data_IF_602104821590
#
_entry.id   IF_602104821590
#
_cell.length_a   1.000
_cell.length_b   1.000
_cell.length_c   1.000
_cell.angle_alpha   90.00
_cell.angle_beta   90.00
_cell.angle_gamma   90.00
#
_symmetry.space_group_name_H-M   'P 1'
#
loop_
_entity.id
_entity.type
_entity.pdbx_description
1 polymer ?
#
# COMPACT_ATOMS: atom_id res chain seq x y z
N UNK A 1 -30.84 30.83 14.77
CA UNK A 1 -29.51 30.39 15.86
C UNK A 1 -28.72 29.41 14.82
N UNK A 2 -27.81 30.09 14.31
CA UNK A 2 -26.63 28.92 13.41
C UNK A 2 -25.47 29.33 14.33
N UNK A 3 -24.92 28.19 14.42
CA UNK A 3 -23.42 28.28 15.64
C UNK A 3 -22.81 27.26 14.44
N UNK A 4 -22.46 28.39 13.66
CA UNK A 4 -20.97 27.98 12.88
C UNK A 4 -19.68 27.98 13.72
N UNK A 5 -19.29 26.70 13.71
CA UNK A 5 -17.92 26.44 14.62
C UNK A 5 -17.02 26.64 12.95
N UNK A 6 -16.06 27.30 13.10
CA UNK A 6 -14.90 27.48 12.06
C UNK A 6 -13.70 26.13 11.85
N UNK A 7 -12.99 26.59 11.33
CA UNK A 7 -11.82 26.06 11.57
C UNK A 7 -10.98 26.19 12.47
N UNK A 8 -10.77 25.46 14.01
CA UNK A 8 -9.78 25.88 14.50
C UNK A 8 -8.25 25.35 14.21
N UNK A 9 -7.61 26.28 13.42
CA UNK A 9 -6.01 26.26 12.81
C UNK A 9 -5.38 26.22 14.17
N UNK A 10 -5.09 25.08 15.45
CA UNK A 10 -4.28 24.72 16.42
C UNK A 10 -3.29 24.17 15.74
N UNK A 11 -1.75 24.84 15.35
CA UNK A 11 -1.04 24.18 14.27
C UNK A 11 0.02 24.07 15.88
N UNK A 12 -0.41 23.18 16.49
CA UNK A 12 0.67 22.51 17.86
C UNK A 12 2.21 22.33 16.34
N UNK A 13 2.92 23.08 16.48
CA UNK A 13 4.08 22.33 16.64
C UNK A 13 4.83 21.35 16.94
N UNK A 14 5.82 20.21 16.53
CA UNK A 14 6.03 18.95 17.10
C UNK A 14 6.71 19.64 18.16
N UNK A 15 7.52 20.54 18.50
CA UNK A 15 8.07 21.12 19.95
C UNK A 15 7.49 21.10 20.91
N UNK A 16 5.90 20.79 20.71
CA UNK A 16 4.76 20.63 22.02
C UNK A 16 4.54 19.34 22.48
N UNK A 17 4.92 18.57 21.56
CA UNK A 17 4.13 17.18 22.00
C UNK A 17 5.13 16.43 23.31
N UNK A 18 4.58 15.67 23.80
CA UNK A 18 5.44 14.66 24.73
C UNK A 18 6.41 14.09 24.04
N UNK A 19 7.72 13.40 24.21
CA UNK A 19 8.86 12.99 23.53
C UNK A 19 8.32 11.33 22.68
N UNK A 20 7.61 10.77 23.53
CA UNK A 20 6.54 9.74 23.37
C UNK A 20 5.23 10.27 22.14
N UNK A 21 5.06 10.98 21.84
CA UNK A 21 4.41 11.54 20.78
C UNK A 21 4.55 12.08 19.52
N UNK A 22 6.40 11.88 19.51
CA UNK A 22 6.67 12.67 18.33
C UNK A 22 7.14 11.82 16.97
N UNK A 23 7.22 12.12 16.07
CA UNK A 23 7.55 10.73 15.10
C UNK A 23 9.00 10.94 15.06
N UNK A 24 9.83 10.05 15.47
CA UNK A 24 11.23 9.88 14.58
C UNK A 24 12.25 10.52 13.51
N UNK A 25 11.51 11.42 12.73
CA UNK A 25 11.57 11.35 11.52
C UNK A 25 13.52 11.30 11.30
N UNK A 26 14.18 11.82 11.79
CA UNK A 26 15.52 11.18 11.21
C UNK A 26 16.04 9.92 11.57
N UNK A 27 15.66 9.13 12.63
CA UNK A 27 15.81 7.88 12.41
C UNK A 27 15.21 7.02 11.93
N UNK A 28 14.25 7.48 11.67
CA UNK A 28 12.95 6.32 10.19
C UNK A 28 13.94 6.55 9.00
N UNK A 29 14.23 7.54 8.46
CA UNK A 29 15.16 7.99 7.71
C UNK A 29 16.94 6.80 7.62
N UNK A 30 16.92 7.29 8.41
CA UNK A 30 18.57 6.28 8.90
C UNK A 30 18.31 4.85 8.84
N UNK A 31 17.30 4.52 9.68
CA UNK A 31 16.90 3.09 9.52
C UNK A 31 17.13 2.93 8.14
N UNK A 32 15.91 3.27 7.46
CA UNK A 32 15.84 2.43 5.86
C UNK A 32 17.03 3.27 5.18
N UNK A 33 18.20 3.97 4.85
CA UNK A 33 19.11 3.80 4.33
C UNK A 33 20.09 2.49 4.61
N UNK A 34 19.97 2.27 6.19
CA UNK A 34 20.89 1.49 6.49
C UNK A 34 20.52 0.07 6.01
N UNK A 35 19.35 -0.05 5.90
CA UNK A 35 18.87 -1.87 5.22
C UNK A 35 19.46 -2.50 4.34
N UNK A 36 20.06 -1.76 3.15
CA UNK A 36 21.16 -2.33 2.20
C UNK A 36 22.47 -2.43 2.43
N UNK A 37 22.95 -1.61 3.56
CA UNK A 37 24.21 -2.30 4.09
C UNK A 37 24.83 -3.10 4.62
N UNK A 38 24.04 -4.20 5.17
CA UNK A 38 24.46 -5.04 6.02
C UNK A 38 24.43 -6.60 4.89
N UNK A 39 24.96 -6.79 4.57
CA UNK A 39 24.76 -7.72 3.30
C UNK A 39 26.27 -8.72 3.77
N UNK A 40 26.50 -8.52 4.67
CA UNK A 40 27.33 -10.14 5.81
C UNK A 40 26.68 -10.38 6.52
N UNK A 41 25.00 -9.93 6.83
CA UNK A 41 24.15 -10.27 7.92
C UNK A 41 23.57 -11.37 7.18
N UNK A 42 23.03 -12.67 8.03
CA UNK A 42 22.34 -14.03 7.57
C UNK A 42 21.01 -13.35 6.73
N UNK A 43 19.90 -12.69 7.90
CA UNK A 43 19.11 -11.79 8.09
C UNK A 43 18.66 -11.00 6.48
N UNK A 44 19.83 -10.53 6.56
CA UNK A 44 19.39 -9.91 4.71
C UNK A 44 19.20 -10.60 3.71
N UNK A 45 19.98 -11.45 3.66
CA UNK A 45 19.71 -12.79 2.83
C UNK A 45 18.37 -13.99 2.65
N UNK A 46 18.26 -14.32 4.09
CA UNK A 46 16.67 -14.58 4.44
C UNK A 46 15.52 -13.60 4.10
N UNK A 47 15.31 -12.61 3.86
CA UNK A 47 14.57 -11.53 3.49
C UNK A 47 14.83 -11.21 1.94
N UNK A 48 15.46 -11.96 1.18
CA UNK A 48 15.65 -11.32 -0.27
C UNK A 48 14.74 -11.99 -1.10
N UNK A 49 13.70 -12.67 -0.93
CA UNK A 49 12.14 -13.09 -1.43
C UNK A 49 11.04 -11.76 -1.20
N UNK A 50 11.94 -10.91 -0.24
CA UNK A 50 10.49 -9.95 -0.32
C UNK A 50 11.61 -8.39 -0.77
N UNK A 51 12.61 -8.59 -1.61
CA UNK A 51 13.75 -7.28 -2.17
C UNK A 51 12.89 -6.23 -2.20
N UNK A 52 12.51 -6.80 -3.69
CA UNK A 52 11.64 -5.93 -4.11
C UNK A 52 10.78 -4.76 -3.81
N UNK A 53 9.30 -5.41 -2.53
CA UNK A 53 8.73 -5.11 -2.44
C UNK A 53 9.50 -3.89 -0.34
N UNK A 54 10.21 -4.64 -0.04
CA UNK A 54 10.99 -3.98 0.65
C UNK A 54 11.84 -2.46 0.02
N UNK A 55 12.22 -2.81 -1.24
CA UNK A 55 12.50 -0.99 -1.65
C UNK A 55 11.48 -0.43 -2.27
N UNK A 56 10.15 -0.47 -2.20
CA UNK A 56 8.79 0.03 -2.09
C UNK A 56 8.38 0.07 -1.15
N UNK A 57 8.90 -0.35 0.05
CA UNK A 57 8.02 0.13 1.01
C UNK A 57 9.13 1.51 1.81
N UNK A 58 10.25 1.12 1.68
CA UNK A 58 11.59 2.06 2.43
C UNK A 58 11.65 3.38 1.25
N UNK A 59 11.19 3.12 0.12
CA UNK A 59 11.17 4.39 -0.89
C UNK A 59 10.20 5.38 -0.67
N UNK A 60 8.95 4.68 -0.24
CA UNK A 60 7.48 5.35 -0.09
C UNK A 60 7.74 6.05 1.02
N UNK A 61 7.84 5.31 2.37
CA UNK A 61 8.15 5.61 3.90
C UNK A 61 8.86 7.08 3.83
N UNK A 62 10.33 7.18 2.47
CA UNK A 62 10.64 8.11 2.49
C UNK A 62 10.15 9.21 1.82
N UNK A 63 9.47 9.13 0.88
CA UNK A 63 8.65 10.51 0.16
C UNK A 63 7.47 10.69 1.47
N UNK A 64 6.85 9.60 2.34
CA UNK A 64 6.11 9.99 3.20
C UNK A 64 6.36 11.76 4.23
N UNK A 65 8.19 10.95 4.99
CA UNK A 65 8.38 11.63 5.55
C UNK A 65 8.67 13.42 5.21
N UNK A 66 8.92 13.10 3.57
CA UNK A 66 9.03 14.09 2.78
C UNK A 66 10.87 14.54 2.65
N UNK A 67 11.21 12.91 2.32
CA UNK A 67 12.90 12.65 2.10
C UNK A 67 13.23 11.66 0.96
N UNK A 68 12.31 12.07 -0.36
CA UNK A 68 12.78 11.47 -1.73
C UNK A 68 13.90 11.19 -2.08
N UNK A 69 14.78 12.30 -1.55
CA UNK A 69 15.93 12.06 -2.51
C UNK A 69 17.39 10.93 -1.56
N UNK A 70 16.55 10.71 -0.31
CA UNK A 70 17.57 9.77 0.57
C UNK A 70 18.50 8.52 0.49
N UNK A 71 17.76 8.20 -0.90
CA UNK A 71 17.93 7.04 -1.70
C UNK A 71 18.27 7.35 -3.10
N UNK A 72 19.32 6.36 -3.87
CA UNK A 72 20.23 6.83 -4.95
C UNK A 72 19.17 5.96 -6.42
N UNK A 73 18.51 6.89 -6.85
CA UNK A 73 17.50 6.87 -8.01
C UNK A 73 17.89 6.11 -9.32
N UNK A 74 19.44 6.04 -9.26
CA UNK A 74 19.86 5.35 -10.40
C UNK A 74 19.91 3.81 -9.97
N UNK A 75 20.82 3.72 -8.74
CA UNK A 75 20.70 2.26 -8.14
C UNK A 75 19.26 1.17 -8.18
N UNK A 76 18.90 2.20 -7.73
CA UNK A 76 17.02 1.96 -7.67
C UNK A 76 16.33 1.60 -8.79
N UNK A 77 16.67 2.33 -9.75
CA UNK A 77 16.23 2.02 -10.95
C UNK A 77 17.01 0.46 -11.91
N UNK A 78 18.18 0.40 -11.21
CA UNK A 78 18.90 -0.41 -11.81
C UNK A 78 19.08 -1.42 -11.30
N UNK A 79 18.75 -1.80 -9.93
CA UNK A 79 17.92 -3.23 -9.04
C UNK A 79 16.25 -3.42 -9.70
N UNK A 80 15.45 -2.09 -9.80
CA UNK A 80 14.27 -2.86 -10.46
C UNK A 80 14.08 -3.36 -12.01
N UNK A 81 15.29 -3.06 -12.40
CA UNK A 81 15.07 -3.35 -13.68
C UNK A 81 15.74 -4.73 -13.90
N UNK A 82 16.74 -4.91 -13.20
CA UNK A 82 17.68 -6.18 -13.23
C UNK A 82 16.61 -6.88 -12.63
N UNK A 83 15.58 -7.02 -11.99
CA UNK A 83 14.24 -7.93 -12.24
C UNK A 83 13.63 -8.26 -12.86
N UNK A 84 13.25 -7.99 -14.01
CA UNK A 84 12.58 -7.63 -15.01
C UNK A 84 12.60 -9.05 -15.88
N UNK A 85 11.66 -9.98 -16.33
CA UNK A 85 11.45 -11.19 -16.96
C UNK A 85 11.07 -10.66 -17.84
N UNK A 86 11.91 -11.61 -19.09
CA UNK A 86 11.66 -11.87 -20.18
C UNK A 86 10.01 -11.64 -20.95
N UNK A 87 9.06 -12.65 -19.82
CA UNK A 87 7.69 -12.41 -19.98
C UNK A 87 6.79 -10.95 -19.54
N UNK A 88 7.94 -10.05 -18.69
CA UNK A 88 7.47 -8.65 -18.45
C UNK A 88 7.17 -8.80 -16.94
N UNK A 89 6.84 -9.39 -16.21
CA UNK A 89 6.60 -10.06 -15.01
C UNK A 89 8.04 -9.62 -14.32
N UNK A 90 8.28 -8.99 -12.86
CA UNK A 90 9.23 -9.10 -12.11
C UNK A 90 9.42 -9.70 -10.96
N UNK A 91 10.67 -10.34 -10.37
CA UNK A 91 10.82 -10.88 -9.50
C UNK A 91 11.18 -10.46 -8.23
N UNK A 92 11.33 -10.97 -7.40
CA UNK A 92 11.57 -10.23 -5.84
C UNK A 92 12.97 -9.74 -6.06
N UNK A 93 13.92 -10.52 -6.34
CA UNK A 93 15.50 -9.73 -6.67
C UNK A 93 15.98 -10.81 -7.71
N UNK A 94 17.17 -10.33 -8.15
CA UNK A 94 17.42 -10.93 -9.48
C UNK A 94 17.65 -11.97 -9.34
N UNK A 95 17.18 -12.76 -10.77
CA UNK A 95 17.35 -14.43 -10.68
C UNK A 95 15.78 -14.98 -9.92
N UNK A 96 14.80 -14.25 -9.75
CA UNK A 96 13.97 -15.03 -8.45
C UNK A 96 12.99 -14.94 -9.98
N UNK A 97 11.62 -16.12 -9.88
CA UNK A 97 10.51 -15.64 -10.66
C UNK A 97 10.02 -14.81 -10.39
N UNK A 98 9.13 -14.42 -11.68
CA UNK A 98 7.94 -13.07 -11.60
C UNK A 98 7.28 -13.40 -11.19
N UNK A 99 6.35 -12.71 -10.26
CA UNK A 99 5.05 -12.96 -9.67
C UNK A 99 4.23 -11.47 -9.54
N UNK A 100 2.97 -11.24 -9.78
CA UNK A 100 2.47 -10.15 -9.49
C UNK A 100 2.53 -9.41 -8.46
N UNK A 101 3.18 -9.95 -7.21
CA UNK A 101 3.43 -9.12 -5.74
C UNK A 101 4.40 -8.00 -6.34
N UNK A 102 5.93 -8.50 -7.11
CA UNK A 102 6.41 -7.75 -7.03
C UNK A 102 6.36 -6.90 -7.86
N UNK A 103 5.71 -7.16 -9.37
CA UNK A 103 5.35 -6.50 -10.89
C UNK A 103 4.63 -5.42 -10.57
N UNK A 104 3.62 -5.19 -9.25
CA UNK A 104 2.97 -4.00 -8.89
C UNK A 104 3.80 -2.98 -7.86
N UNK A 105 4.42 -3.88 -7.16
CA UNK A 105 5.74 -3.26 -6.51
C UNK A 105 7.13 -2.27 -7.36
N UNK A 106 7.40 -2.79 -8.60
CA UNK A 106 8.36 -2.48 -9.10
C UNK A 106 7.38 -1.17 -10.37
N UNK A 107 6.20 -1.27 -10.21
CA UNK A 107 5.23 -0.60 -11.18
C UNK A 107 5.70 0.71 -10.33
N UNK A 108 5.32 1.14 -8.90
CA UNK A 108 5.25 1.60 -8.04
C UNK A 108 5.81 2.41 -7.53
N UNK A 109 7.56 1.58 -7.80
CA UNK A 109 8.51 2.12 -7.62
C UNK A 109 9.08 3.21 -9.43
N UNK A 110 8.65 2.59 -9.99
CA UNK A 110 8.53 3.19 -10.99
C UNK A 110 8.27 4.72 -11.62
N UNK A 111 6.66 3.89 -11.21
CA UNK A 111 5.88 5.47 -10.84
C UNK A 111 6.36 6.55 -10.08
N UNK A 112 6.83 6.16 -8.72
CA UNK A 112 7.58 6.47 -7.31
C UNK A 112 8.98 7.66 -7.91
N UNK A 113 9.92 7.55 -8.76
CA UNK A 113 10.93 7.87 -9.30
C UNK A 113 10.62 8.18 -10.80
N UNK A 114 9.73 8.58 -11.06
CA UNK A 114 9.34 9.13 -12.57
C UNK A 114 10.00 8.57 -13.90
N UNK A 115 9.99 7.36 -13.55
CA UNK A 115 10.79 6.60 -14.55
C UNK A 115 10.31 5.68 -15.52
N UNK A 116 9.65 5.92 -15.92
CA UNK A 116 8.77 5.02 -16.89
C UNK A 116 9.10 5.52 -18.31
N UNK A 117 9.58 6.52 -18.84
CA UNK A 117 10.30 7.10 -19.91
C UNK A 117 11.83 6.22 -19.88
N UNK A 118 12.56 6.08 -18.62
CA UNK A 118 13.72 5.29 -18.72
C UNK A 118 13.23 3.68 -19.22
N UNK A 119 12.34 3.07 -18.60
CA UNK A 119 11.71 2.18 -18.52
C UNK A 119 11.72 1.87 -20.67
N UNK A 120 11.16 3.01 -20.89
CA UNK A 120 10.67 2.61 -22.39
C UNK A 120 12.26 2.65 -23.22
N UNK A 121 13.20 3.41 -22.66
CA UNK A 121 14.41 3.53 -23.00
C UNK A 121 14.74 2.09 -22.93
N UNK A 122 15.44 1.96 -22.30
CA UNK A 122 16.41 0.45 -21.60
C UNK A 122 15.43 -0.53 -22.09
N UNK A 123 14.27 -0.80 -22.13
CA UNK A 123 13.14 -1.62 -22.57
C UNK A 123 12.25 -1.67 -23.19
N UNK A 124 12.63 -1.66 -24.67
CA UNK A 124 11.74 -1.62 -25.44
C UNK A 124 10.40 -2.13 -25.45
N UNK A 125 9.04 -1.14 -25.39
CA UNK A 125 7.52 -1.70 -24.89
C UNK A 125 7.44 -2.44 -23.45
N UNK A 126 8.32 -1.38 -22.98
CA UNK A 126 8.48 -1.84 -21.79
C UNK A 126 7.04 -1.94 -20.69
N UNK A 127 6.65 -0.44 -20.85
CA UNK A 127 5.11 -0.71 -20.34
C UNK A 127 4.00 -1.48 -20.68
N UNK A 128 3.86 -1.91 -21.96
CA UNK A 128 3.25 -2.97 -22.34
C UNK A 128 3.42 -4.96 -21.96
N UNK A 129 4.92 -4.56 -22.24
CA UNK A 129 5.18 -6.09 -21.62
C UNK A 129 4.34 -6.64 -20.42
N UNK A 130 4.89 -5.25 -19.52
CA UNK A 130 4.48 -5.41 -17.64
C UNK A 130 3.01 -5.72 -18.38
N UNK A 131 2.35 -4.66 -19.07
CA UNK A 131 0.38 -4.93 -18.85
C UNK A 131 -0.06 -6.47 -19.30
N UNK A 132 0.67 -6.90 -20.85
CA UNK A 132 0.73 -8.35 -21.23
C UNK A 132 1.02 -9.57 -20.28
N UNK A 133 1.92 -8.91 -18.95
CA UNK A 133 2.40 -10.13 -18.15
C UNK A 133 1.08 -9.83 -17.80
N UNK A 134 0.56 -9.10 -16.72
CA UNK A 134 -0.47 -9.03 -15.54
C UNK A 134 -1.77 -9.63 -16.07
N UNK A 135 -2.15 -8.58 -17.81
CA UNK A 135 -3.26 -9.26 -18.41
C UNK A 135 -3.29 -10.57 -18.80
N UNK A 136 -2.06 -11.22 -18.57
CA UNK A 136 -1.99 -12.96 -19.56
C UNK A 136 -2.20 -13.87 -18.09
N UNK A 137 -2.35 -13.33 -16.58
CA UNK A 137 -2.58 -13.95 -15.37
C UNK A 137 -4.46 -13.59 -15.23
N UNK A 138 -4.86 -12.92 -15.98
CA UNK A 138 -6.75 -12.85 -15.97
C UNK A 138 -7.38 -14.42 -16.33
N UNK A 139 -7.50 -15.16 -15.50
CA UNK A 139 -8.66 -15.80 -15.79
C UNK A 139 -10.16 -15.59 -16.48
N UNK A 140 -10.56 -15.93 -17.61
CA UNK A 140 -11.15 -15.12 -18.39
C UNK A 140 -12.93 -15.85 -18.37
N UNK A 141 -12.61 -16.55 -17.28
CA UNK A 141 -14.45 -17.43 -17.50
C UNK A 141 -14.60 -16.84 -15.62
N UNK A 142 -13.94 -16.87 -14.72
CA UNK A 142 -14.03 -16.09 -13.36
C UNK A 142 -13.24 -14.69 -13.10
N UNK A 143 -12.85 -13.80 -13.95
CA UNK A 143 -12.03 -12.80 -13.68
C UNK A 143 -11.06 -13.05 -12.17
N UNK A 144 -11.00 -13.91 -12.24
CA UNK A 144 -9.86 -14.19 -10.74
C UNK A 144 -8.63 -13.60 -11.79
N UNK A 145 -7.37 -12.86 -10.69
CA UNK A 145 -6.19 -13.42 -11.09
C UNK A 145 -5.14 -14.10 -10.73
N UNK A 146 -4.25 -14.92 -11.17
CA UNK A 146 -3.17 -15.57 -10.51
C UNK A 146 -2.00 -14.72 -10.40
N UNK A 147 -1.56 -15.12 -9.19
CA UNK A 147 -0.17 -14.53 -8.83
C UNK A 147 0.96 -14.88 -9.82
N UNK A 148 1.04 -16.03 -10.37
CA UNK A 148 2.46 -16.43 -11.31
C UNK A 148 1.55 -17.23 -12.18
N UNK A 149 2.97 -17.85 -13.23
CA UNK A 149 1.93 -19.30 -13.93
C UNK A 149 2.17 -20.65 -13.22
N UNK A 150 2.27 -20.50 -11.87
CA UNK A 150 1.64 -22.31 -10.84
C UNK A 150 -0.16 -21.70 -10.43
N UNK A 151 -1.01 -20.54 -10.52
CA UNK A 151 -2.15 -20.89 -10.35
C UNK A 151 -2.68 -20.41 -8.90
N UNK A 152 -2.42 -19.82 -8.17
CA UNK A 152 -2.68 -19.56 -6.87
C UNK A 152 -3.32 -18.16 -7.09
N UNK A 153 -4.52 -17.73 -6.55
CA UNK A 153 -5.54 -17.14 -6.94
C UNK A 153 -6.13 -16.86 -5.44
N UNK A 154 -5.41 -15.33 -5.45
CA UNK A 154 -6.03 -14.34 -4.32
C UNK A 154 -6.79 -12.92 -4.37
N UNK A 155 -7.56 -12.21 -3.80
CA UNK A 155 -7.93 -10.90 -3.96
C UNK A 155 -6.71 -10.14 -4.04
N UNK A 156 -5.95 -10.18 -3.37
CA UNK A 156 -4.24 -9.25 -3.42
C UNK A 156 -4.27 -9.17 -5.13
N UNK A 157 -3.99 -10.09 -5.37
CA UNK A 157 -3.70 -10.71 -6.83
C UNK A 157 -4.95 -9.10 -8.06
N UNK A 158 -5.76 -9.52 -7.63
CA UNK A 158 -6.61 -8.67 -8.39
C UNK A 158 -6.69 -6.77 -8.44
N UNK A 159 -6.59 -6.68 -6.76
CA UNK A 159 -5.92 -4.84 -6.23
C UNK A 159 -4.49 -4.93 -7.06
N UNK A 160 -4.04 -6.12 -6.89
CA UNK A 160 -2.31 -5.60 -7.89
C UNK A 160 -2.48 -4.94 -9.10
N UNK A 161 -3.02 -6.22 -10.36
CA UNK A 161 -3.47 -6.05 -11.58
C UNK A 161 -4.33 -4.73 -11.44
N UNK A 162 -4.94 -4.79 -10.96
CA UNK A 162 -5.58 -3.58 -11.51
C UNK A 162 -5.12 -1.91 -10.50
N UNK A 163 -4.28 -2.01 -9.86
CA UNK A 163 -3.68 -1.00 -9.18
C UNK A 163 -2.07 -0.98 -10.48
N UNK A 164 -1.05 -1.82 -10.53
CA UNK A 164 -0.28 -1.91 -11.68
C UNK A 164 -1.02 -1.71 -13.15
N UNK A 165 -1.78 -1.69 -13.95
CA UNK A 165 -2.50 -1.42 -15.04
C UNK A 165 -2.84 -0.17 -15.10
N UNK A 166 -3.32 0.46 -14.05
CA UNK A 166 -3.69 2.06 -13.69
C UNK A 166 -3.09 2.37 -14.14
N UNK A 167 -1.92 2.30 -13.33
CA UNK A 167 -1.06 3.24 -13.20
C UNK A 167 0.04 3.84 -14.63
N UNK A 168 0.10 2.05 -15.40
CA UNK A 168 0.85 2.22 -16.76
C UNK A 168 -0.64 2.59 -17.97
N UNK A 169 -1.72 3.19 -17.34
CA UNK A 169 -2.94 3.11 -18.54
C UNK A 169 -3.08 2.38 -19.12
N UNK A 170 -3.15 1.11 -19.06
CA UNK A 170 -3.52 -0.24 -19.71
C UNK A 170 -4.68 -1.18 -19.03
N UNK A 171 -5.63 -0.31 -18.14
CA UNK A 171 -6.52 -1.45 -17.79
C UNK A 171 -7.65 -2.20 -18.85
N UNK A 172 -7.50 -1.36 -20.15
CA UNK A 172 -7.74 -2.23 -21.32
C UNK A 172 -7.61 -3.28 -21.60
N UNK A 173 -6.33 -3.64 -21.12
CA UNK A 173 -6.08 -5.04 -21.43
C UNK A 173 -6.86 -6.20 -20.68
N UNK A 174 -7.86 -5.63 -19.59
CA UNK A 174 -8.58 -6.99 -19.03
C UNK A 174 -9.66 -6.73 -18.92
N UNK A 175 -10.47 -7.77 -18.77
CA UNK A 175 -11.79 -7.59 -18.48
C UNK A 175 -12.21 -7.03 -16.62
N UNK A 176 -12.41 -5.73 -16.73
CA UNK A 176 -12.66 -5.25 -15.43
C UNK A 176 -13.83 -5.74 -14.50
N UNK A 177 -14.73 -5.75 -15.74
CA UNK A 177 -16.19 -6.17 -15.34
C UNK A 177 -16.27 -7.78 -14.48
N UNK A 178 -15.56 -8.63 -15.12
CA UNK A 178 -15.47 -9.78 -14.53
C UNK A 178 -14.62 -9.91 -13.24
N UNK A 179 -13.29 -8.67 -13.36
CA UNK A 179 -13.03 -9.03 -12.23
C UNK A 179 -13.68 -8.53 -10.82
N UNK A 180 -14.93 -7.30 -10.93
CA UNK A 180 -15.48 -6.78 -9.91
C UNK A 180 -16.82 -7.83 -10.02
N UNK A 181 -17.70 -8.55 -10.70
CA UNK A 181 -18.20 -9.57 -10.69
C UNK A 181 -17.95 -10.34 -9.57
N UNK A 182 -16.14 -10.92 -9.55
CA UNK A 182 -14.90 -11.86 -8.40
C UNK A 182 -15.60 -11.26 -7.61
N UNK A 183 -14.85 -10.02 -7.42
CA UNK A 183 -14.91 -9.25 -6.33
C UNK A 183 -15.90 -9.06 -5.15
N UNK A 184 -17.10 -9.59 -6.37
CA UNK A 184 -18.53 -9.13 -5.29
C UNK A 184 -18.49 -10.80 -5.34
N UNK A 185 -18.62 -11.27 -5.64
CA UNK A 185 -18.61 -12.98 -5.49
C UNK A 185 -17.55 -13.43 -3.72
N UNK A 186 -16.71 -12.27 -3.35
CA UNK A 186 -15.99 -12.35 -1.99
C UNK A 186 -16.54 -12.08 -1.12
N UNK A 187 -17.81 -11.17 -0.91
CA UNK A 187 -18.26 -10.14 -0.01
C UNK A 187 -19.17 -11.37 0.65
N UNK A 188 -19.12 -11.20 2.54
CA UNK A 188 -19.70 -11.74 3.26
C UNK A 188 -20.47 -11.28 3.55
N UNK A 189 -21.43 -11.70 4.80
CA UNK A 189 -22.96 -11.78 5.59
C UNK A 189 -22.63 -10.00 6.53
N UNK A 190 -21.53 -10.15 6.44
CA UNK A 190 -20.75 -8.84 7.52
C UNK A 190 -20.51 -7.86 6.75
N UNK A 191 -20.64 -7.59 5.32
CA UNK A 191 -19.57 -6.90 4.50
C UNK A 191 -18.57 -6.88 4.36
N UNK A 192 -17.59 -7.32 4.51
CA UNK A 192 -15.99 -7.38 4.48
C UNK A 192 -15.89 -8.35 3.47
N UNK A 193 -15.04 -9.22 3.11
CA UNK A 193 -14.41 -9.51 2.46
C UNK A 193 -13.02 -10.50 2.53
N UNK A 194 -13.29 -11.77 1.65
CA UNK A 194 -12.17 -12.70 2.08
C UNK A 194 -11.47 -13.09 1.19
N UNK A 195 -10.40 -13.95 1.04
CA UNK A 195 -9.54 -13.93 -0.15
C UNK A 195 -10.25 -14.30 -1.23
N UNK A 196 -10.98 -15.44 -0.81
CA UNK A 196 -11.78 -16.15 -2.60
C UNK A 196 -13.29 -15.95 -1.29
N UNK A 197 -14.52 -16.39 -2.97
CA UNK A 197 -15.83 -16.60 -2.01
C UNK A 197 -16.05 -17.66 -0.96
N UNK A 198 -16.62 -17.12 0.01
CA UNK A 198 -16.95 -17.54 1.29
C UNK A 198 -15.65 -18.49 2.42
N UNK A 199 -14.66 -17.58 1.79
CA UNK A 199 -13.67 -17.49 2.79
C UNK A 199 -13.78 -16.16 4.09
N UNK A 200 -13.30 -16.24 5.46
CA UNK A 200 -13.41 -15.15 6.34
C UNK A 200 -12.99 -13.80 5.87
N UNK A 201 -13.76 -12.88 6.43
CA UNK A 201 -13.69 -11.39 6.24
C UNK A 201 -11.77 -11.37 6.97
N UNK A 202 -11.33 -10.69 6.38
CA UNK A 202 -10.04 -9.76 6.62
C UNK A 202 -9.58 -8.85 6.81
N UNK A 203 -8.71 -7.95 6.70
CA UNK A 203 -8.92 -6.63 6.86
C UNK A 203 -8.15 -6.13 5.43
N UNK A 204 -6.98 -6.95 5.44
CA UNK A 204 -6.05 -6.92 4.09
C UNK A 204 -6.98 -7.25 3.00
N UNK A 205 -7.79 -8.20 3.03
CA UNK A 205 -9.01 -8.55 2.16
C UNK A 205 -9.62 -7.50 1.38
N UNK A 206 -10.39 -6.58 2.73
CA UNK A 206 -10.87 -6.05 2.40
C UNK A 206 -10.82 -5.01 1.82
N UNK A 207 -9.24 -4.24 2.24
CA UNK A 207 -8.68 -3.32 1.54
C UNK A 207 -8.20 -3.51 -0.36
N UNK A 208 -7.75 -4.44 -0.24
CA UNK A 208 -7.52 -5.20 -1.76
C UNK A 208 -8.87 -5.21 -2.66
N UNK A 209 -10.33 -5.93 -1.87
CA UNK A 209 -11.41 -5.60 -2.67
C UNK A 209 -11.70 -4.20 -2.87
N UNK A 210 -11.39 -3.53 -1.75
CA UNK A 210 -11.85 -1.67 -2.00
C UNK A 210 -11.25 -1.14 -2.51
N UNK A 211 -9.90 -1.57 -2.66
CA UNK A 211 -8.81 -0.49 -3.54
C UNK A 211 -8.71 -1.06 -4.88
N UNK A 212 -9.76 -2.41 -5.68
CA UNK A 212 -9.47 -2.76 -6.93
C UNK A 212 -10.90 -1.82 -7.01
N UNK A 213 -11.91 -2.33 -6.27
CA UNK A 213 -13.08 -1.63 -6.45
C UNK A 213 -13.48 0.23 -7.00
N UNK A 214 -12.63 0.54 -5.99
CA UNK A 214 -12.22 2.49 -5.99
C UNK A 214 -11.78 2.62 -7.62
N UNK A 215 -10.75 1.60 -8.56
CA UNK A 215 -9.76 1.62 -9.01
C UNK A 215 -10.84 1.83 -10.60
N UNK A 216 -11.87 0.42 -9.96
CA UNK A 216 -12.68 0.46 -11.12
C UNK A 216 -13.95 1.27 -11.15
N UNK A 217 -14.19 2.26 -10.53
CA UNK A 217 -15.16 3.08 -10.12
C UNK A 217 -16.48 2.49 -9.72
N UNK A 218 -16.34 1.37 -9.02
CA UNK A 218 -17.64 0.23 -8.97
C UNK A 218 -17.55 0.03 -7.05
N UNK A 219 -17.58 1.12 -6.47
CA UNK A 219 -17.59 1.28 -4.94
C UNK A 219 -19.70 1.37 -4.77
N UNK A 220 -20.20 1.42 -5.59
CA UNK A 220 -21.60 1.69 -5.90
C UNK A 220 -21.74 0.12 -5.18
N UNK A 221 -20.89 -0.94 -5.45
CA UNK A 221 -21.74 -2.61 -5.41
C UNK A 221 -21.02 -2.18 -3.87
N UNK A 222 -20.36 -1.59 -2.83
CA UNK A 222 -20.13 -1.77 -1.88
C UNK A 222 -21.31 -1.85 -0.94
N UNK A 223 -21.66 -2.48 0.46
CA UNK A 223 -22.28 -2.27 1.24
C UNK A 223 -21.52 -1.37 2.56
N UNK A 224 -21.60 -0.22 2.41
CA UNK A 224 -20.40 0.95 3.05
C UNK A 224 -20.61 0.79 4.73
N UNK A 225 -22.25 0.70 4.51
CA UNK A 225 -22.76 1.33 6.41
C UNK A 225 -22.73 -0.09 6.67
N UNK A 226 -22.32 -0.97 6.39
CA UNK A 226 -22.37 -2.88 6.96
C UNK A 226 -20.91 -2.58 7.17
N UNK A 227 -20.19 -2.73 6.29
CA UNK A 227 -18.23 -3.05 5.81
C UNK A 227 -17.95 -1.74 7.00
N UNK A 228 -18.57 -0.25 6.95
CA UNK A 228 -18.24 0.63 7.96
C UNK A 228 -18.15 -0.15 9.43
N UNK A 229 -19.29 -0.77 9.91
CA UNK A 229 -19.67 -0.82 10.55
C UNK A 229 -18.58 -2.27 11.56
N UNK A 230 -18.44 -3.45 10.26
CA UNK A 230 -17.17 -4.38 10.93
C UNK A 230 -15.43 -3.75 11.29
N UNK A 231 -15.83 -2.70 10.30
CA UNK A 231 -14.12 -1.96 10.01
C UNK A 231 -13.98 -1.20 11.43
N UNK A 232 -14.68 -0.19 12.23
CA UNK A 232 -14.67 0.36 12.94
C UNK A 232 -14.93 -0.49 14.49
N UNK A 233 -15.22 -1.35 14.23
CA UNK A 233 -15.08 -2.68 15.36
C UNK A 233 -13.81 -2.84 15.37
N UNK A 234 -13.26 -3.20 14.75
CA UNK A 234 -11.59 -3.11 14.60
C UNK A 234 -10.72 -2.70 15.62
N UNK A 235 -10.57 -1.75 16.60
CA UNK A 235 -10.21 -0.58 17.35
C UNK A 235 -10.07 -1.19 18.82
N UNK A 236 -9.53 -1.62 19.06
CA UNK A 236 -9.32 -1.78 20.48
C UNK A 236 -8.98 -0.97 21.58
N UNK A 237 -9.21 -1.31 22.34
CA UNK A 237 -8.88 -0.54 23.91
C UNK A 237 -7.62 0.34 23.77
N UNK A 238 -6.70 -0.15 23.58
CA UNK A 238 -4.82 0.56 23.19
C UNK A 238 -5.02 1.61 22.05
N UNK A 239 -6.13 1.85 21.06
CA UNK A 239 -6.45 2.49 19.93
C UNK A 239 -5.43 1.92 18.85
N UNK A 240 -5.32 0.89 19.01
CA UNK A 240 -4.46 -0.04 17.56
C UNK A 240 -5.40 -1.02 16.78
N UNK A 241 -5.82 -1.11 15.54
CA UNK A 241 -6.33 -1.99 15.20
C UNK A 241 -6.07 -3.37 14.35
N UNK A 242 -7.08 -4.21 14.73
CA UNK A 242 -6.68 -5.67 14.41
C UNK A 242 -7.39 -6.05 13.21
N UNK A 243 -6.99 -6.94 12.58
CA UNK A 243 -7.01 -7.81 11.54
C UNK A 243 -8.53 -8.35 10.65
N UNK A 244 -9.08 -8.67 12.41
CA UNK A 244 -10.39 -9.52 12.25
C UNK A 244 -10.81 -9.88 14.14
N UNK A 245 -12.04 -9.90 14.23
CA UNK A 245 -12.30 -10.52 15.75
C UNK A 245 -11.84 -11.49 16.57
N UNK A 246 -11.91 -11.02 17.52
CA UNK A 246 -10.49 -11.72 18.24
C UNK A 246 -9.20 -11.82 17.96
N UNK A 247 -8.66 -11.31 17.39
CA UNK A 247 -7.27 -11.12 17.44
C UNK A 247 -6.61 -10.20 17.75
N UNK A 248 -5.31 -9.47 18.24
CA UNK A 248 -4.36 -8.56 18.65
C UNK A 248 -4.48 -7.47 17.17
N UNK A 249 -4.24 -6.30 18.37
CA UNK A 249 -3.88 -5.80 17.28
C UNK A 249 -2.44 -5.62 16.44
N UNK A 250 -2.61 -4.89 15.49
CA UNK A 250 -1.48 -4.66 14.79
C UNK A 250 -0.98 -3.49 13.70
N UNK A 251 0.37 -2.81 14.10
CA UNK A 251 0.22 -1.30 13.04
C UNK A 251 -0.11 -1.22 11.48
N UNK A 252 0.22 -3.05 10.35
CA UNK A 252 -0.04 -3.21 9.27
C UNK A 252 -1.85 -2.93 9.32
N UNK A 253 -2.85 -2.89 10.07
CA UNK A 253 -4.10 -2.71 10.11
C UNK A 253 -4.39 -1.55 10.17
N UNK A 254 -3.45 -0.69 10.81
CA UNK A 254 -3.46 0.61 11.00
C UNK A 254 -3.69 1.76 9.59
N UNK A 255 -3.22 1.04 8.59
CA UNK A 255 -3.37 0.57 7.14
C UNK A 255 -5.05 0.37 6.40
N UNK A 256 -4.53 -0.82 6.41
CA UNK A 256 -5.48 -1.86 6.01
C UNK A 256 -6.73 -1.47 6.19
N UNK A 257 -7.11 -1.08 7.46
CA UNK A 257 -8.47 -0.81 8.34
C UNK A 257 -8.80 0.57 7.82
N UNK A 258 -7.83 1.26 8.24
CA UNK A 258 -8.04 2.75 8.08
C UNK A 258 -8.34 3.55 6.61
N UNK A 259 -7.88 2.64 5.78
CA UNK A 259 -7.62 3.11 4.50
C UNK A 259 -9.04 2.99 3.82
N UNK A 260 -9.17 2.10 4.19
CA UNK A 260 -10.78 1.03 3.73
C UNK A 260 -11.93 1.63 4.54
N UNK A 261 -11.88 1.81 5.67
CA UNK A 261 -12.65 3.06 5.78
C UNK A 261 -12.59 4.90 5.70
N UNK A 262 -11.31 4.79 4.79
CA UNK A 262 -11.23 6.40 4.39
C UNK A 262 -12.08 6.34 2.62
N UNK A 263 -11.52 5.27 1.93
CA UNK A 263 -12.02 4.98 0.83
C UNK A 263 -13.95 4.80 0.69
N UNK A 264 -14.69 4.20 1.43
CA UNK A 264 -15.91 4.52 1.99
C UNK A 264 -16.42 5.48 2.56
N UNK A 265 -15.47 6.64 2.79
CA UNK A 265 -15.61 8.05 3.82
C UNK A 265 -16.39 8.09 5.04
N UNK A 266 -15.97 6.62 5.71
CA UNK A 266 -15.92 6.48 7.21
C UNK A 266 -15.11 6.55 7.88
N UNK A 267 -13.71 7.14 7.97
CA UNK A 267 -12.74 7.27 8.54
C UNK A 267 -12.68 7.69 9.95
N UNK A 268 -13.58 8.67 10.22
CA UNK A 268 -14.05 8.82 11.54
C UNK A 268 -15.63 8.54 12.29
N UNK A 269 -15.12 7.35 11.87
CA UNK A 269 -15.70 5.95 12.89
C UNK A 269 -14.77 5.49 13.78
N UNK A 270 -13.70 5.51 13.60
CA UNK A 270 -12.69 5.38 14.88
C UNK A 270 -11.86 6.81 14.84
N UNK A 271 -11.43 6.65 16.74
CA UNK A 271 -10.54 7.42 17.55
C UNK A 271 -9.17 7.54 16.83
N UNK A 272 -9.17 8.75 15.60
CA UNK A 272 -7.70 8.93 14.83
C UNK A 272 -6.59 9.33 15.95
N UNK A 273 -7.57 9.79 16.63
CA UNK A 273 -5.43 10.08 18.26
C UNK A 273 -5.37 9.35 18.62
N UNK A 274 -6.06 8.29 19.28
CA UNK A 274 -5.70 7.02 19.29
C UNK A 274 -5.37 6.08 19.07
N UNK A 275 -5.42 5.93 17.63
CA UNK A 275 -4.62 5.14 16.57
C UNK A 275 -3.16 6.09 16.27
N UNK A 276 -3.43 7.18 15.78
CA UNK A 276 -1.77 7.65 15.95
C UNK A 276 -0.89 7.64 17.31
N UNK A 277 -1.67 7.46 18.29
CA UNK A 277 -0.59 7.54 19.77
C UNK A 277 -0.04 5.41 19.61
N UNK A 278 -1.36 4.91 19.14
CA UNK A 278 -0.60 3.64 19.12
C UNK A 278 0.50 3.59 18.12
N UNK A 279 0.36 3.55 16.89
CA UNK A 279 1.39 3.78 16.12
C UNK A 279 2.64 4.20 16.44
N UNK A 280 2.76 5.71 17.22
CA UNK A 280 3.91 6.21 17.58
C UNK A 280 4.78 5.17 18.77
N UNK A 281 3.93 4.19 19.30
CA UNK A 281 4.24 4.10 20.66
C UNK A 281 4.95 2.67 19.82
N UNK A 282 5.17 2.51 18.94
CA UNK A 282 5.49 1.27 18.08
C UNK A 282 6.50 1.64 17.44
N UNK A 283 7.16 2.88 17.06
CA UNK A 283 8.77 3.20 17.01
C UNK A 283 9.74 3.05 17.90
N UNK A 284 11.26 2.29 17.32
CA UNK A 284 12.62 2.39 18.02
C UNK A 284 12.57 3.56 18.22
N UNK A 285 12.84 4.53 19.44
CA UNK A 285 13.65 5.93 19.68
C UNK A 285 14.96 5.95 19.20
N UNK A 286 15.44 4.55 19.36
CA UNK A 286 16.67 4.61 18.47
C UNK A 286 17.58 4.21 17.98
N UNK A 287 17.02 3.62 17.30
CA UNK A 287 17.50 2.89 15.79
C UNK A 287 16.47 3.40 14.77
N UNK A 288 15.33 3.41 15.04
CA UNK A 288 14.56 4.12 14.04
C UNK A 288 13.70 3.16 13.51
N UNK A 289 13.12 3.16 12.52
CA UNK A 289 11.83 2.02 12.21
C UNK A 289 10.70 2.00 13.22
N UNK A 290 9.56 0.80 12.78
CA UNK A 290 8.04 1.00 13.54
C UNK A 290 7.91 -0.56 13.64
N UNK A 291 7.57 -1.69 14.39
CA UNK A 291 6.99 -2.83 15.13
C UNK A 291 5.64 -2.60 14.36
N UNK A 292 5.09 -4.29 14.47
CA UNK A 292 3.96 -4.42 14.61
C UNK A 292 3.30 -3.82 15.76
N UNK A 293 4.54 -4.08 17.26
CA UNK A 293 3.19 -3.69 18.71
C UNK A 293 4.68 -2.87 19.46
N UNK A 294 4.10 -2.22 20.38
CA UNK A 294 5.18 -1.26 21.19
C UNK A 294 6.31 -2.85 21.98
N UNK A 295 7.21 -2.47 21.49
CA UNK A 295 8.65 -3.48 22.41
C UNK A 295 8.79 -4.07 21.18
N UNK A 296 8.50 -4.61 20.44
CA UNK A 296 8.84 -5.93 19.26
C UNK A 296 9.81 -5.29 18.02
N UNK A 297 9.78 -6.05 17.51
CA UNK A 297 11.26 -5.59 16.60
C UNK A 297 10.79 -5.35 15.29
N UNK A 298 11.51 -3.97 15.36
CA UNK A 298 11.18 -2.96 13.87
C UNK A 298 11.45 -3.69 12.58
N UNK A 299 10.74 -3.56 11.43
CA UNK A 299 10.69 -4.13 10.12
C UNK A 299 10.31 -2.55 9.08
N UNK A 300 10.78 -2.94 7.84
CA UNK A 300 10.57 -2.07 7.00
C UNK A 300 9.19 -2.05 6.16
N UNK A 301 8.17 -2.78 6.89
CA UNK A 301 6.75 -3.23 5.93
C UNK A 301 6.09 -2.71 7.06
N UNK A 302 6.23 -2.79 8.30
CA UNK A 302 5.43 -2.30 9.65
C UNK A 302 5.80 -0.69 9.72
N UNK A 303 7.04 -0.20 9.54
CA UNK A 303 7.89 1.21 9.48
C UNK A 303 6.55 1.91 8.24
N UNK A 304 6.39 1.43 6.99
CA UNK A 304 5.99 1.98 6.06
C UNK A 304 4.59 1.62 6.42
N UNK A 305 3.75 0.82 7.04
CA UNK A 305 2.42 0.94 7.08
C UNK A 305 2.22 1.48 8.30
N UNK A 306 2.77 2.26 9.50
CA UNK A 306 2.66 2.99 10.22
C UNK A 306 2.87 4.30 9.94
N UNK A 307 3.65 4.77 8.89
CA UNK A 307 3.74 6.22 8.41
C UNK A 307 2.88 6.20 7.42
N UNK A 308 2.31 5.16 6.38
CA UNK A 308 1.35 5.44 5.55
C UNK A 308 -0.08 5.73 6.71
N UNK A 309 -0.69 5.21 7.97
CA UNK A 309 -1.79 5.29 8.73
C UNK A 309 -1.43 6.78 9.28
N UNK A 310 -0.07 7.54 9.81
CA UNK A 310 -0.36 8.17 10.33
C UNK A 310 -0.29 9.74 9.11
N UNK A 311 0.04 9.55 8.16
CA UNK A 311 0.12 10.23 6.90
C UNK A 311 -1.87 10.46 6.76
N UNK A 312 -2.31 8.86 6.12
CA UNK A 312 -3.83 9.50 6.28
C UNK A 312 -4.68 9.88 7.34
N UNK A 313 -4.12 9.92 8.71
CA UNK A 313 -4.68 10.60 9.49
C UNK A 313 -3.93 12.42 10.12
N UNK A 314 -3.16 12.61 8.82
CA UNK A 314 -2.87 13.56 8.77
C UNK A 314 -2.02 14.41 9.84
N UNK A 315 -1.44 13.51 10.00
CA UNK A 315 -0.21 13.81 11.20
C UNK A 315 0.52 14.86 10.68
N UNK A 316 0.94 15.72 11.85
CA UNK A 316 1.45 16.77 11.44
C UNK A 316 3.10 16.81 10.67
N UNK A 317 3.38 17.41 9.29
CA UNK A 317 4.57 16.86 8.50
C UNK A 317 4.72 15.65 7.91
N UNK A 318 3.78 14.91 7.74
CA UNK A 318 3.95 14.31 6.75
C UNK A 318 3.20 14.78 5.00
N UNK A 319 3.36 13.77 4.02
CA UNK A 319 3.27 13.99 3.01
C UNK A 319 1.74 13.42 2.67
N UNK A 320 0.71 13.88 2.09
CA UNK A 320 -0.39 12.94 2.07
C UNK A 320 -0.37 11.84 1.05
N UNK A 321 -1.32 10.94 1.40
CA UNK A 321 -1.05 9.30 1.19
C UNK A 321 -2.29 9.41 -0.01
N UNK A 322 -2.17 8.76 -0.91
CA UNK A 322 -3.54 8.26 -1.44
C UNK A 322 -4.19 6.73 -0.79
N UNK A 323 -4.96 6.81 -0.01
CA UNK A 323 -5.91 5.17 0.63
C UNK A 323 -6.02 4.35 -0.69
N UNK A 324 -6.44 5.11 -1.71
CA UNK A 324 -6.65 3.62 -3.04
C UNK A 324 -5.43 2.90 -3.12
N UNK A 325 -3.96 3.69 -3.55
CA UNK A 325 -2.90 3.28 -4.09
C UNK A 325 -1.92 2.82 -2.97
N UNK A 326 -1.71 3.45 -2.00
CA UNK A 326 -0.80 2.97 -0.68
C UNK A 326 0.65 4.32 -1.36
N UNK A 327 0.35 5.31 -2.15
CA UNK A 327 1.13 6.17 -2.84
C UNK A 327 1.33 7.26 -2.15
N UNK A 328 2.11 8.67 -2.15
CA UNK A 328 2.32 9.98 -2.09
C UNK A 328 1.06 10.23 -3.44
N UNK A 329 -0.22 11.03 -2.65
CA UNK A 329 -1.08 11.72 -3.07
C UNK A 329 -0.52 12.38 -4.31
N UNK A 330 0.30 13.43 -4.53
CA UNK A 330 0.71 14.22 -5.72
C UNK A 330 1.11 13.38 -6.57
N UNK A 331 2.02 12.14 -6.30
CA UNK A 331 2.10 11.34 -7.17
C UNK A 331 1.42 10.25 -8.43
N UNK A 332 0.36 9.97 -7.83
CA UNK A 332 -0.86 9.30 -8.17
C UNK A 332 -1.67 10.40 -8.91
N UNK A 333 -2.43 11.71 -8.53
CA UNK A 333 -2.36 11.93 -9.56
C UNK A 333 -1.89 12.62 -10.59
N UNK A 334 -0.71 12.93 -10.42
CA UNK A 334 0.30 13.30 -11.89
C UNK A 334 0.28 12.42 -12.41
N UNK A 335 0.28 11.49 -12.81
CA UNK A 335 0.10 9.84 -13.27
C UNK A 335 -1.26 9.51 -13.95
N UNK A 336 -2.35 9.49 -13.19
CA UNK A 336 -3.86 9.45 -13.58
C UNK A 336 -4.69 10.66 -13.77
N UNK A 337 -4.28 12.00 -13.51
CA UNK A 337 -4.98 12.89 -14.04
C UNK A 337 -4.23 13.87 -15.21
N UNK A 338 -3.24 12.82 -15.87
CA UNK A 338 -2.81 13.60 -17.32
C UNK A 338 -4.05 13.70 -18.09
N UNK A 339 -4.35 15.07 -18.71
CA UNK A 339 -5.23 15.15 -19.79
C UNK A 339 -5.38 14.22 -20.89
N UNK A 340 -6.41 13.63 -21.39
CA UNK A 340 -6.01 12.89 -22.75
C UNK A 340 -5.38 13.79 -23.65
N UNK A 341 -4.07 13.67 -24.08
CA UNK A 341 -3.11 14.42 -25.17
C UNK A 341 -3.67 12.81 -26.08
N UNK A 342 -5.39 13.22 -26.56
CA UNK A 342 -5.54 12.89 -28.05
C UNK A 342 -7.03 12.96 -27.75
N UNK A 343 -7.99 14.24 -28.04
CA UNK A 343 -8.96 14.43 -28.42
C UNK A 343 -9.19 15.10 -29.86
#
# INVERSE_FOLDING_TARGET
MSLVSGPGRGGMTDARLPRELRLFVDKHVSYIQSLDTRKDELEYWLTEHLRMNGLYWGLTALHLLGHPDALPRNEMLDFVLSCMHESGGFGAAPGHDAHMLYTVSSVQILATLDAFDDLEERVKGGRQKIGHYIASLQNPATGTFAGDEWGETDTRFLYCALNALSLLGLLGLIDVDKAVEYIQSCQNFDGGYGNRPEAESHSGQIFTCLAALSIAGRLDVVESDRLGAWLSERQLKNGGLNGRPEKKEDVCYSWWVASSLAMIGKLHWIDGDRLASFILNCQDPDGGGIADRPGDMVDVFHTFFGLAGLSLLKYPGMVEIDPVYCMPLAITKRILEKPDVNS
#
